data_IF_744007333982
#
_entry.id   IF_744007333982
#
_cell.length_a   1.000
_cell.length_b   1.000
_cell.length_c   1.000
_cell.angle_alpha   90.00
_cell.angle_beta   90.00
_cell.angle_gamma   90.00
#
_symmetry.space_group_name_H-M   'P 1'
#
loop_
_entity.id
_entity.type
_entity.pdbx_description
1 polymer ?
#
# COMPACT_ATOMS: atom_id res chain seq x y z
N UNK A 1 -17.36 11.60 13.05
CA UNK A 1 -16.86 11.49 12.03
C UNK A 1 -16.46 10.13 11.12
N UNK A 2 -17.96 9.61 10.25
CA UNK A 2 -17.12 8.00 10.06
C UNK A 2 -15.95 7.71 9.13
N UNK A 3 -14.89 7.25 9.21
CA UNK A 3 -14.28 6.48 7.92
C UNK A 3 -14.93 5.99 6.65
N UNK A 4 -14.68 6.18 5.29
CA UNK A 4 -14.94 5.72 4.61
C UNK A 4 -14.11 3.98 4.05
N UNK A 5 -14.40 3.05 5.07
CA UNK A 5 -13.23 1.89 4.32
C UNK A 5 -13.49 1.60 3.38
N UNK A 6 -15.01 1.78 2.54
CA UNK A 6 -14.49 1.13 1.14
C UNK A 6 -13.64 1.70 0.12
N UNK A 7 -13.65 3.06 0.53
CA UNK A 7 -12.88 4.20 -0.15
C UNK A 7 -11.21 3.64 0.37
N UNK A 8 -11.21 3.56 1.44
CA UNK A 8 -9.44 3.27 2.13
C UNK A 8 -9.21 2.07 1.34
N UNK A 9 -10.36 0.50 1.59
CA UNK A 9 -9.52 -0.16 0.72
C UNK A 9 -9.15 -0.08 -0.42
N UNK A 10 -10.01 0.19 -1.45
CA UNK A 10 -9.95 0.84 -2.74
C UNK A 10 -8.69 1.33 -2.90
N UNK A 11 -8.16 2.10 -1.71
CA UNK A 11 -6.75 3.19 -2.53
C UNK A 11 -5.56 2.18 -2.13
N UNK A 12 -6.32 1.47 -0.85
CA UNK A 12 -5.06 0.72 -0.55
C UNK A 12 -4.68 -0.76 -1.55
N UNK A 13 -5.71 -1.57 -2.47
CA UNK A 13 -5.50 -2.23 -3.52
C UNK A 13 -4.79 -1.13 -4.51
N UNK A 14 -4.57 0.00 -4.91
CA UNK A 14 -4.20 0.81 -5.32
C UNK A 14 -3.09 1.30 -5.50
N UNK A 15 -2.41 1.21 -4.57
CA UNK A 15 -1.14 1.75 -4.07
C UNK A 15 -0.31 0.50 -3.99
N UNK A 16 -1.27 -1.14 -4.02
CA UNK A 16 -0.17 -1.91 -4.09
C UNK A 16 -0.14 -2.79 -5.34
N UNK A 17 -1.06 -2.07 -6.24
CA UNK A 17 -0.65 -1.90 -8.09
C UNK A 17 0.26 -0.95 -8.27
N UNK A 18 0.22 0.20 -7.77
CA UNK A 18 1.72 0.97 -7.93
C UNK A 18 2.70 0.80 -7.56
N UNK A 19 3.22 -0.23 -6.43
CA UNK A 19 4.00 -0.72 -5.77
C UNK A 19 4.65 -1.95 -6.79
N UNK A 20 3.73 -2.93 -7.39
CA UNK A 20 3.86 -3.71 -8.45
C UNK A 20 4.60 -3.27 -9.45
N UNK A 21 4.15 -2.12 -10.21
CA UNK A 21 4.11 -1.60 -11.69
C UNK A 21 6.03 -0.87 -11.27
N UNK A 22 6.29 -0.50 -10.10
CA UNK A 22 7.69 -0.18 -9.45
C UNK A 22 8.74 -1.09 -9.98
N UNK A 23 8.00 -2.40 -9.69
CA UNK A 23 9.18 -3.42 -9.44
C UNK A 23 9.40 -4.08 -10.64
N UNK A 24 8.18 -3.80 -12.04
CA UNK A 24 8.48 -4.67 -13.02
C UNK A 24 8.92 -3.48 -14.41
N UNK A 25 9.70 -2.30 -13.88
CA UNK A 25 11.24 -1.52 -14.32
C UNK A 25 12.16 -2.37 -14.58
N UNK A 26 11.91 -3.58 -15.67
CA UNK A 26 13.25 -4.28 -15.87
C UNK A 26 14.42 -3.09 -16.46
N UNK A 27 15.40 -3.11 -15.90
CA UNK A 27 16.64 -2.04 -16.34
C UNK A 27 17.31 -3.21 -17.66
N UNK A 28 17.12 -2.05 -19.05
CA UNK A 28 17.36 -3.15 -20.36
C UNK A 28 19.10 -3.64 -20.34
N UNK A 29 19.04 -4.83 -20.95
CA UNK A 29 20.43 -5.21 -21.05
C UNK A 29 21.47 -4.98 -21.53
N UNK A 30 22.09 -4.22 -21.15
CA UNK A 30 23.21 -3.90 -21.68
C UNK A 30 23.97 -4.22 -22.85
N UNK A 31 23.77 -3.96 -23.89
CA UNK A 31 24.30 -4.89 -25.28
C UNK A 31 25.55 -3.61 -25.70
N UNK A 32 26.39 -3.06 -24.67
CA UNK A 32 27.54 -2.30 -24.95
C UNK A 32 28.95 -3.26 -24.92
N UNK A 33 29.73 -2.96 -26.21
CA UNK A 33 31.43 -3.56 -25.70
C UNK A 33 31.79 -2.81 -24.32
N UNK A 34 32.93 -3.55 -23.74
CA UNK A 34 33.81 -3.51 -22.02
C UNK A 34 34.55 -2.40 -22.16
N UNK A 35 34.99 -1.82 -23.60
CA UNK A 35 35.64 -0.27 -23.66
C UNK A 35 35.24 0.97 -23.71
N UNK A 36 33.88 0.59 -23.44
CA UNK A 36 33.16 2.25 -23.52
C UNK A 36 32.45 2.47 -22.32
N UNK A 37 33.24 3.19 -21.59
CA UNK A 37 33.41 3.68 -20.06
C UNK A 37 31.49 4.76 -20.06
N UNK A 38 31.41 4.81 -20.85
CA UNK A 38 29.70 5.76 -20.76
C UNK A 38 28.82 4.44 -20.98
N UNK A 39 28.76 3.54 -21.36
CA UNK A 39 28.17 2.28 -21.68
C UNK A 39 27.94 1.76 -19.32
N UNK A 40 29.47 1.68 -19.39
CA UNK A 40 29.13 1.66 -17.86
C UNK A 40 28.45 2.22 -17.08
N UNK A 41 28.52 3.71 -17.49
CA UNK A 41 28.09 4.51 -16.86
C UNK A 41 26.16 4.69 -16.71
N UNK A 42 26.11 4.03 -17.88
CA UNK A 42 24.38 4.12 -18.06
C UNK A 42 24.08 2.99 -17.33
N UNK A 43 24.77 1.98 -17.55
CA UNK A 43 24.14 1.10 -17.13
C UNK A 43 24.40 0.45 -15.14
N UNK A 44 25.35 1.54 -15.07
CA UNK A 44 25.05 1.80 -12.97
C UNK A 44 23.99 2.51 -12.93
N UNK A 45 23.53 3.47 -13.69
CA UNK A 45 22.46 4.79 -13.76
C UNK A 45 21.33 3.84 -13.37
N UNK A 46 21.26 2.50 -14.52
CA UNK A 46 19.88 2.03 -14.24
C UNK A 46 20.10 1.17 -13.08
N UNK A 47 20.94 0.36 -12.61
CA UNK A 47 21.32 -0.07 -11.39
C UNK A 47 20.81 0.71 -10.22
N UNK A 48 21.23 2.02 -9.88
CA UNK A 48 20.63 2.74 -8.79
C UNK A 48 19.16 2.79 -9.43
N UNK A 49 18.71 3.45 -10.31
CA UNK A 49 17.24 3.67 -10.40
C UNK A 49 16.52 2.43 -9.96
N UNK A 50 16.35 1.24 -10.28
CA UNK A 50 16.45 0.03 -10.01
C UNK A 50 16.27 -0.05 -8.25
N UNK A 51 17.08 -0.04 -7.63
CA UNK A 51 17.58 -0.29 -6.13
C UNK A 51 16.31 0.81 -5.38
N UNK A 52 16.39 2.01 -6.35
CA UNK A 52 15.83 3.07 -5.46
C UNK A 52 13.86 2.78 -5.78
N UNK A 53 13.57 1.87 -7.03
CA UNK A 53 12.16 1.90 -6.93
C UNK A 53 11.68 0.51 -6.48
N UNK A 54 12.86 -0.21 -6.49
CA UNK A 54 12.53 -1.58 -5.08
C UNK A 54 12.17 -0.68 -3.76
N UNK A 55 13.36 -0.37 -3.24
CA UNK A 55 12.91 0.44 -2.22
C UNK A 55 11.99 1.14 -1.79
N UNK A 56 11.24 1.95 -2.92
CA UNK A 56 10.01 2.81 -2.99
C UNK A 56 9.06 1.67 -2.86
N UNK A 57 8.63 0.88 -3.31
CA UNK A 57 7.74 -0.28 -3.06
C UNK A 57 7.59 -0.62 -2.05
N UNK A 58 8.89 -1.53 -1.34
CA UNK A 58 8.12 -1.96 -0.47
C UNK A 58 7.90 -1.07 0.78
N UNK A 59 8.47 0.65 0.85
CA UNK A 59 7.78 1.59 1.64
C UNK A 59 6.32 1.80 1.48
N UNK A 60 6.19 1.58 0.28
CA UNK A 60 4.43 1.56 0.18
C UNK A 60 3.83 0.63 0.28
N UNK A 61 4.41 -0.52 0.08
CA UNK A 61 3.67 -1.65 0.40
C UNK A 61 3.72 -2.21 2.01
N UNK A 62 4.70 -1.21 2.85
CA UNK A 62 4.65 -1.13 4.30
C UNK A 62 3.37 -0.68 4.69
N UNK A 63 3.98 0.48 4.33
CA UNK A 63 2.56 1.63 4.66
C UNK A 63 1.20 1.04 4.49
N UNK A 64 1.10 0.86 3.12
CA UNK A 64 -0.20 0.06 2.64
C UNK A 64 -0.66 -0.76 3.56
N UNK A 65 0.14 -2.27 4.28
CA UNK A 65 -0.19 -2.56 5.31
C UNK A 65 -0.84 -2.19 6.48
N UNK A 66 -0.11 -1.06 7.21
CA UNK A 66 -0.34 -0.58 8.47
C UNK A 66 -2.01 0.34 7.98
N UNK A 67 -2.06 0.72 7.01
CA UNK A 67 -3.30 1.11 6.78
C UNK A 67 -4.50 0.57 7.17
N UNK A 68 -4.39 -1.00 6.03
CA UNK A 68 -5.20 -1.65 5.91
C UNK A 68 -5.56 -2.44 7.48
N UNK A 69 -4.37 -2.44 8.42
CA UNK A 69 -4.36 -2.76 9.49
C UNK A 69 -5.28 -1.74 10.52
N UNK A 70 -5.20 -0.89 10.27
CA UNK A 70 -5.83 0.46 11.11
C UNK A 70 -7.08 0.46 10.74
N UNK A 71 -7.82 0.50 9.58
CA UNK A 71 -9.31 0.37 9.07
C UNK A 71 -9.97 -1.05 9.44
N UNK A 72 -9.07 -2.42 9.77
CA UNK A 72 -9.13 -3.56 10.04
C UNK A 72 -9.58 -3.12 11.97
N UNK A 73 -8.99 -2.36 12.41
CA UNK A 73 -8.79 -2.37 14.06
C UNK A 73 -10.32 -0.61 14.14
N UNK A 74 -10.56 0.00 13.31
CA UNK A 74 -11.94 0.50 13.26
C UNK A 74 -13.09 -0.08 12.89
N UNK A 75 -13.11 -1.09 12.14
CA UNK A 75 -14.63 -1.79 11.50
C UNK A 75 -14.56 -2.19 13.31
N UNK A 76 -13.70 -3.23 13.59
CA UNK A 76 -13.71 -4.31 14.95
C UNK A 76 -13.95 -2.76 16.17
N UNK A 77 -13.92 -2.10 16.30
CA UNK A 77 -13.98 -1.30 17.48
C UNK A 77 -15.92 -0.42 17.19
N UNK A 78 -15.88 -0.57 15.59
CA UNK A 78 -17.14 0.20 15.40
C UNK A 78 -18.75 -1.11 15.86
N UNK A 79 -17.98 -2.02 15.38
CA UNK A 79 -18.57 -3.20 15.56
C UNK A 79 -18.84 -3.62 17.36
N UNK A 80 -17.98 -3.73 18.03
CA UNK A 80 -17.74 -3.71 19.41
C UNK A 80 -18.65 -1.99 20.39
N UNK A 81 -18.89 -1.44 19.18
CA UNK A 81 -19.16 0.00 19.78
C UNK A 81 -20.87 -0.90 19.71
N UNK A 82 -21.21 -0.38 18.57
CA UNK A 82 -22.73 -1.26 18.16
C UNK A 82 -23.71 -2.11 19.24
N UNK A 83 -22.65 -3.26 19.49
CA UNK A 83 -23.23 -4.47 21.06
C UNK A 83 -23.25 -3.40 22.04
N UNK A 84 -22.43 -2.36 22.49
CA UNK A 84 -22.57 -1.82 23.81
C UNK A 84 -23.93 -1.23 24.05
N UNK A 85 -23.87 -0.23 22.64
CA UNK A 85 -25.05 0.57 22.75
C UNK A 85 -26.96 -0.12 22.26
N UNK A 86 -26.64 -1.35 21.49
CA UNK A 86 -27.57 -2.09 21.69
C UNK A 86 -27.76 -2.82 23.03
N UNK A 87 -26.45 -3.09 23.92
CA UNK A 87 -27.17 -3.67 25.40
C UNK A 87 -28.11 -2.72 26.34
N UNK A 88 -27.74 -1.39 25.94
CA UNK A 88 -28.15 0.17 26.86
C UNK A 88 -29.05 0.72 26.55
N UNK A 89 -29.69 0.19 25.77
CA UNK A 89 -30.47 0.92 24.54
C UNK A 89 -32.39 0.15 25.80
N UNK A 90 -32.70 1.46 25.84
CA UNK A 90 -34.04 0.88 26.62
C UNK A 90 -35.08 0.10 25.69
N UNK A 91 -35.56 -0.94 26.42
CA UNK A 91 -37.03 -1.82 25.33
C UNK A 91 -38.08 -1.12 25.40
N UNK A 92 -38.57 -0.30 24.28
CA UNK A 92 -39.53 -0.42 23.98
C UNK A 92 -41.07 -0.96 23.88
N UNK A 93 -41.61 -0.96 25.44
CA UNK A 93 -42.67 -2.39 25.05
C UNK A 93 -43.25 -1.09 24.75
N UNK A 94 -43.94 -0.92 23.45
CA UNK A 94 -45.15 -0.40 23.20
C UNK A 94 -46.28 -1.16 23.60
N UNK A 95 -46.68 -0.23 24.86
CA UNK A 95 -48.65 -0.49 25.20
C UNK A 95 -49.70 -0.55 24.31
#
# INVERSE_FOLDING_TARGET
>A
MRVDTAGVQAMAWRWGIAAGELTSMDAPAGLGLSCQLSAAAVDAAHGEVAAFTTGLAIQVNARTAGVTQADSGYLANEAVSADVLAAVAPSVTRV
#
